data_IF_379985488922
#
_entry.id   IF_379985488922
#
_cell.length_a   1.000
_cell.length_b   1.000
_cell.length_c   1.000
_cell.angle_alpha   90.00
_cell.angle_beta   90.00
_cell.angle_gamma   90.00
#
_symmetry.space_group_name_H-M   'P 1'
#
loop_
_entity.id
_entity.type
_entity.pdbx_description
1 polymer ?
#
# COMPACT_ATOMS: atom_id res chain seq x y z
N UNK A 1 38.47 59.00 53.83
CA UNK A 1 37.97 57.42 53.53
C UNK A 1 37.78 57.48 51.71
N UNK A 2 37.70 57.53 50.51
CA UNK A 2 36.92 57.16 49.79
C UNK A 2 36.81 56.08 49.17
N UNK A 3 34.86 56.11 49.24
CA UNK A 3 34.80 54.69 48.62
C UNK A 3 34.78 54.26 47.37
N UNK A 4 34.70 53.37 47.05
CA UNK A 4 35.46 53.00 45.82
C UNK A 4 33.98 52.00 45.12
N UNK A 5 32.92 52.25 45.73
CA UNK A 5 31.77 52.04 45.36
C UNK A 5 31.16 52.11 44.23
N UNK A 6 30.85 52.95 43.77
CA UNK A 6 30.16 53.72 42.53
C UNK A 6 31.40 53.10 41.62
N UNK A 7 32.47 53.20 41.07
CA UNK A 7 33.10 52.51 39.62
C UNK A 7 32.86 50.85 39.85
N UNK A 8 31.73 50.41 40.76
CA UNK A 8 32.06 49.14 39.96
C UNK A 8 30.88 48.62 39.52
N UNK A 9 29.37 49.18 40.06
CA UNK A 9 28.01 49.27 39.63
C UNK A 9 28.23 49.68 37.95
N UNK A 10 28.71 50.30 37.49
CA UNK A 10 28.82 50.71 35.82
C UNK A 10 29.76 49.30 35.70
N UNK A 11 30.71 48.57 35.91
CA UNK A 11 31.66 47.97 35.28
C UNK A 11 30.54 46.73 34.90
N UNK A 12 29.96 46.52 36.31
CA UNK A 12 29.35 44.98 36.57
C UNK A 12 27.84 44.96 35.47
N UNK A 13 27.22 46.46 35.24
CA UNK A 13 26.02 45.97 34.12
C UNK A 13 26.76 45.96 32.65
N UNK A 14 27.77 46.52 32.57
CA UNK A 14 28.28 46.28 31.26
C UNK A 14 28.61 44.71 30.97
N UNK A 15 29.35 44.04 32.08
CA UNK A 15 29.75 42.65 32.21
C UNK A 15 28.43 41.74 31.98
N UNK A 16 27.47 42.04 32.79
CA UNK A 16 25.81 41.48 32.22
C UNK A 16 25.46 41.32 31.00
N UNK A 17 25.52 43.01 30.69
CA UNK A 17 25.19 42.81 29.04
C UNK A 17 25.66 41.92 28.01
N UNK A 18 27.15 41.96 28.18
CA UNK A 18 27.88 40.97 26.89
C UNK A 18 27.41 39.81 27.64
N UNK A 19 27.67 38.79 28.88
CA UNK A 19 26.96 37.78 29.48
C UNK A 19 25.88 37.46 28.82
N UNK A 20 24.78 38.02 28.85
CA UNK A 20 23.23 38.01 27.95
C UNK A 20 23.40 37.59 26.89
N UNK A 21 24.37 38.56 26.07
CA UNK A 21 24.33 38.64 25.07
C UNK A 21 25.23 37.56 24.29
N UNK A 22 25.82 36.82 25.38
CA UNK A 22 26.74 35.44 24.93
C UNK A 22 25.65 34.54 24.94
N UNK A 23 24.77 34.47 26.49
CA UNK A 23 23.60 33.43 26.03
C UNK A 23 22.61 33.31 25.28
N UNK A 24 22.30 34.18 24.68
CA UNK A 24 21.29 34.74 23.40
C UNK A 24 22.06 34.05 21.99
N UNK A 25 23.15 34.43 22.11
CA UNK A 25 24.25 33.61 20.59
C UNK A 25 24.16 32.29 20.80
N UNK A 26 24.01 31.51 22.51
CA UNK A 26 24.72 29.81 22.57
C UNK A 26 22.67 29.17 22.47
N UNK A 27 22.54 30.01 22.92
CA UNK A 27 20.90 29.68 22.43
C UNK A 27 20.16 29.57 21.23
N UNK A 28 20.31 31.00 20.20
CA UNK A 28 20.33 30.94 18.88
C UNK A 28 20.73 30.22 18.18
N UNK A 29 22.17 29.71 18.57
CA UNK A 29 23.11 28.31 17.59
C UNK A 29 22.19 26.78 18.21
N UNK A 30 21.80 26.90 19.49
CA UNK A 30 21.44 25.59 19.92
C UNK A 30 19.98 25.03 19.04
N UNK A 31 19.35 26.61 18.99
CA UNK A 31 17.68 26.54 18.20
C UNK A 31 18.09 26.00 16.32
N UNK A 32 19.12 27.14 16.40
CA UNK A 32 19.59 26.44 15.03
C UNK A 32 19.72 25.09 14.66
N UNK A 33 20.98 24.54 14.91
CA UNK A 33 20.63 22.93 15.43
C UNK A 33 19.93 22.26 15.56
N UNK A 34 18.88 22.38 16.50
CA UNK A 34 17.97 21.51 16.86
C UNK A 34 16.80 21.78 15.17
N UNK A 35 16.58 22.94 14.89
CA UNK A 35 15.77 23.39 13.63
C UNK A 35 16.72 22.67 12.52
N UNK A 36 17.40 22.35 12.10
CA UNK A 36 18.77 21.58 11.07
C UNK A 36 18.29 19.82 11.71
N UNK A 37 18.43 19.47 12.31
CA UNK A 37 18.11 17.76 12.99
C UNK A 37 16.99 17.81 12.82
N UNK A 38 16.08 18.95 13.08
CA UNK A 38 14.54 18.41 12.61
C UNK A 38 14.03 18.58 10.98
N UNK A 39 14.66 19.44 10.37
CA UNK A 39 14.52 19.34 9.04
C UNK A 39 15.63 17.76 8.53
N UNK A 40 16.48 17.34 9.00
CA UNK A 40 17.50 16.00 8.55
C UNK A 40 16.20 14.47 8.49
N UNK A 41 15.59 14.92 9.82
CA UNK A 41 14.75 13.93 10.46
C UNK A 41 13.63 13.73 9.46
N UNK A 42 13.10 14.72 9.19
CA UNK A 42 11.70 15.11 8.44
C UNK A 42 12.53 14.30 6.86
N UNK A 43 13.52 14.55 6.39
CA UNK A 43 14.07 14.38 4.81
C UNK A 43 14.41 12.94 5.27
N UNK A 44 15.08 12.10 5.56
CA UNK A 44 15.26 10.67 6.08
C UNK A 44 13.84 9.76 6.03
N UNK A 45 13.08 10.62 6.63
CA UNK A 45 11.60 9.94 7.02
C UNK A 45 10.72 10.00 5.71
N UNK A 46 11.12 11.16 4.88
CA UNK A 46 9.95 11.05 3.72
C UNK A 46 10.80 9.87 2.91
N UNK A 47 12.15 9.84 2.46
CA UNK A 47 12.82 9.26 1.81
C UNK A 47 12.66 7.84 2.08
N UNK A 48 13.11 7.48 3.16
CA UNK A 48 12.14 5.90 3.54
C UNK A 48 10.68 5.38 3.23
N UNK A 49 9.86 6.62 3.56
CA UNK A 49 8.48 6.64 3.32
C UNK A 49 8.22 6.31 1.39
N UNK A 50 9.18 7.51 1.12
CA UNK A 50 9.15 6.91 -0.88
C UNK A 50 9.74 6.03 -1.07
N UNK A 51 10.92 5.15 -0.76
CA UNK A 51 11.52 3.92 -0.70
C UNK A 51 10.46 2.87 -0.60
N UNK A 52 9.81 2.72 1.00
CA UNK A 52 8.67 1.46 0.83
C UNK A 52 7.39 1.68 -0.04
N UNK A 53 7.06 2.99 -0.30
CA UNK A 53 6.13 2.91 -1.42
C UNK A 53 6.65 2.67 -2.76
N UNK A 54 7.74 2.95 -3.50
CA UNK A 54 8.52 2.86 -4.56
C UNK A 54 8.95 1.13 -4.23
N UNK A 55 9.22 0.20 -3.33
CA UNK A 55 9.11 -0.92 -3.02
C UNK A 55 7.53 -1.82 -3.22
N UNK A 56 6.49 -1.31 -2.38
CA UNK A 56 5.31 -1.44 -2.07
C UNK A 56 4.46 -1.65 -4.01
N UNK A 57 4.80 -0.48 -4.82
CA UNK A 57 4.25 -0.40 -6.42
C UNK A 57 4.85 -1.61 -7.03
N UNK A 58 6.21 -1.73 -6.81
CA UNK A 58 7.15 -2.62 -7.91
C UNK A 58 6.14 -4.07 -6.57
N UNK A 59 6.06 -4.65 -6.19
CA UNK A 59 4.96 -5.76 -5.52
C UNK A 59 3.92 -5.88 -5.91
N UNK A 60 3.42 -4.79 -6.14
CA UNK A 60 2.03 -4.55 -6.94
C UNK A 60 2.07 -5.18 -7.75
N UNK A 61 2.76 -4.98 -8.84
CA UNK A 61 3.36 -4.89 -10.72
C UNK A 61 3.28 -6.44 -10.50
N UNK A 62 4.22 -6.74 -10.00
CA UNK A 62 4.84 -8.83 -9.56
C UNK A 62 3.61 -9.04 -9.45
N UNK A 63 2.87 -9.40 -8.31
CA UNK A 63 1.91 -9.89 -7.92
C UNK A 63 0.53 -9.59 -8.52
N UNK A 64 0.24 -8.23 -9.33
CA UNK A 64 -0.97 -8.65 -10.76
C UNK A 64 -0.49 -9.27 -11.54
N UNK A 65 0.64 -9.30 -12.21
CA UNK A 65 1.02 -10.28 -12.95
C UNK A 65 0.90 -11.83 -12.79
N UNK A 66 1.13 -12.26 -11.38
CA UNK A 66 1.09 -13.49 -10.64
C UNK A 66 -0.68 -13.98 -11.09
N UNK A 67 -1.08 -12.67 -10.45
CA UNK A 67 -2.97 -12.91 -10.57
C UNK A 67 -3.16 -13.22 -11.64
N UNK A 68 -3.12 -12.15 -12.91
CA UNK A 68 -2.83 -12.56 -14.11
C UNK A 68 -3.13 -14.11 -14.86
N UNK A 69 -1.93 -14.36 -14.25
CA UNK A 69 -0.93 -15.76 -14.65
C UNK A 69 -2.04 -16.92 -14.32
N UNK A 70 -2.00 -16.93 -12.78
CA UNK A 70 -2.69 -17.66 -12.29
C UNK A 70 -4.23 -18.10 -13.05
N UNK A 71 -5.44 -16.71 -13.03
CA UNK A 71 -6.46 -16.96 -13.78
C UNK A 71 -6.60 -17.34 -15.23
N UNK A 72 -5.06 -16.91 -16.16
CA UNK A 72 -5.05 -18.14 -17.06
C UNK A 72 -4.75 -19.22 -16.90
N UNK A 73 -4.25 -19.64 -16.43
CA UNK A 73 -3.83 -21.28 -15.88
C UNK A 73 -5.15 -21.92 -15.73
N UNK A 74 -6.16 -20.55 -14.36
CA UNK A 74 -7.39 -21.78 -14.24
C UNK A 74 -8.40 -22.22 -15.65
N UNK A 75 -8.40 -20.66 -16.21
CA UNK A 75 -9.42 -20.66 -17.39
C UNK A 75 -8.80 -21.77 -18.19
N UNK A 76 -7.42 -22.19 -18.56
CA UNK A 76 -7.02 -22.97 -19.46
C UNK A 76 -6.85 -24.56 -19.09
N UNK A 77 -7.54 -24.68 -17.57
CA UNK A 77 -7.36 -26.16 -17.31
C UNK A 77 -8.95 -26.09 -17.25
N UNK A 78 -9.50 -24.93 -16.79
CA UNK A 78 -11.24 -25.61 -16.88
C UNK A 78 -11.47 -25.73 -18.62
N UNK A 79 -11.37 -25.33 -19.41
CA UNK A 79 -11.15 -25.50 -20.84
C UNK A 79 -11.19 -26.88 -21.34
N UNK A 80 -10.01 -27.30 -21.24
CA UNK A 80 -9.21 -29.01 -20.97
C UNK A 80 -9.90 -30.08 -20.78
N UNK A 81 -10.39 -29.49 -19.22
CA UNK A 81 -11.55 -30.11 -18.59
C UNK A 81 -12.48 -30.37 -19.11
N UNK A 82 -13.47 -29.35 -19.59
CA UNK A 82 -14.25 -29.35 -21.08
C UNK A 82 -14.16 -30.32 -21.89
N UNK A 83 -13.21 -29.99 -22.87
CA UNK A 83 -12.86 -30.46 -24.16
C UNK A 83 -12.40 -32.10 -24.02
N UNK A 84 -11.89 -32.56 -22.88
CA UNK A 84 -11.62 -34.11 -22.08
C UNK A 84 -13.02 -34.33 -22.00
N UNK A 85 -13.92 -34.35 -20.74
CA UNK A 85 -15.38 -34.69 -21.06
C UNK A 85 -16.23 -34.39 -22.44
N UNK A 86 -16.14 -33.56 -23.25
CA UNK A 86 -16.80 -33.55 -24.57
C UNK A 86 -15.86 -34.85 -25.44
N UNK A 87 -14.94 -35.05 -25.49
CA UNK A 87 -13.69 -36.18 -26.29
C UNK A 87 -14.32 -37.28 -25.90
N UNK A 88 -14.17 -37.73 -24.53
CA UNK A 88 -14.93 -39.17 -24.08
C UNK A 88 -16.54 -38.83 -23.81
N UNK A 89 -16.96 -38.48 -24.40
CA UNK A 89 -18.49 -38.31 -24.64
C UNK A 89 -18.78 -38.95 -25.80
N UNK A 90 -17.78 -38.07 -26.81
CA UNK A 90 -17.90 -38.35 -28.49
C UNK A 90 -17.72 -40.08 -28.28
N UNK A 91 -16.49 -40.58 -27.73
CA UNK A 91 -15.81 -41.76 -28.10
C UNK A 91 -16.73 -42.83 -27.04
N UNK A 92 -17.44 -42.87 -25.97
CA UNK A 92 -18.31 -43.09 -25.92
C UNK A 92 -19.63 -43.41 -26.39
N UNK A 93 -20.34 -42.47 -27.23
CA UNK A 93 -21.08 -42.45 -28.93
C UNK A 93 -20.72 -43.50 -29.56
N UNK A 94 -19.41 -43.19 -30.30
CA UNK A 94 -18.91 -44.02 -31.46
C UNK A 94 -19.01 -45.43 -30.52
N UNK A 95 -18.27 -45.64 -29.36
CA UNK A 95 -18.49 -47.20 -28.82
C UNK A 95 -19.80 -47.86 -28.77
N UNK A 96 -20.81 -47.27 -28.26
CA UNK A 96 -21.96 -47.56 -28.25
C UNK A 96 -22.78 -47.71 -29.58
N UNK A 97 -22.35 -47.10 -30.38
CA UNK A 97 -23.18 -47.03 -32.12
C UNK A 97 -22.48 -48.44 -32.55
N UNK A 98 -21.27 -48.73 -32.30
CA UNK A 98 -20.37 -50.04 -32.91
C UNK A 98 -20.58 -51.30 -32.00
N UNK A 99 -21.29 -50.43 -30.82
CA UNK A 99 -21.74 -51.95 -29.94
C UNK A 99 -23.33 -52.15 -30.63
N UNK A 100 -23.85 -51.15 -30.58
CA UNK A 100 -25.47 -51.71 -31.20
C UNK A 100 -25.36 -52.08 -32.58
N UNK A 101 -24.59 -51.72 -33.33
CA UNK A 101 -24.71 -52.41 -34.72
C UNK A 101 -23.81 -54.01 -34.46
N UNK A 102 -22.95 -54.46 -34.44
CA UNK A 102 -22.09 -55.48 -33.91
C UNK A 102 -23.24 -56.85 -33.13
N UNK A 103 -23.25 -56.23 -31.93
CA UNK A 103 -24.08 -56.98 -30.91
C UNK A 103 -25.48 -57.32 -31.30
N UNK A 104 -26.01 -55.90 -30.86
CA UNK A 104 -27.53 -56.03 -30.98
C UNK A 104 -28.19 -56.30 -32.80
N UNK A 105 -27.50 -55.42 -33.12
CA UNK A 105 -28.53 -55.89 -34.87
C UNK A 105 -28.04 -56.56 -35.51
N UNK A 106 -26.65 -57.15 -35.48
CA UNK A 106 -25.97 -58.10 -35.85
C UNK A 106 -26.88 -59.49 -35.32
N UNK A 107 -27.13 -59.42 -34.47
CA UNK A 107 -27.82 -60.76 -33.38
C UNK A 107 -30.03 -61.07 -34.27
N UNK A 108 -30.01 -59.61 -34.33
CA UNK A 108 -31.15 -59.86 -34.69
C UNK A 108 -31.34 -60.60 -36.25
N UNK A 109 -30.14 -59.90 -37.14
CA UNK A 109 -29.91 -60.33 -38.56
C UNK A 109 -29.82 -61.97 -38.26
N UNK A 110 -29.19 -62.27 -37.89
CA UNK A 110 -28.15 -63.52 -37.53
C UNK A 110 -29.55 -64.68 -37.27
N UNK A 111 -30.65 -64.24 -36.38
CA UNK A 111 -31.90 -65.02 -35.20
C UNK A 111 -33.14 -65.44 -36.51
N UNK A 112 -32.68 -65.05 -37.48
CA UNK A 112 -33.71 -65.59 -38.59
C UNK A 112 -35.58 -64.98 -38.74
N UNK A 113 -35.46 -63.96 -37.51
CA UNK A 113 -36.50 -63.48 -37.38
C UNK A 113 -37.00 -62.47 -38.54
N UNK A 114 -38.22 -62.48 -38.96
CA UNK A 114 -38.63 -61.75 -39.88
C UNK A 114 -39.47 -60.97 -39.53
N UNK A 115 -40.00 -60.21 -40.40
CA UNK A 115 -41.37 -59.28 -40.74
C UNK A 115 -41.78 -58.24 -38.91
N UNK A 116 -42.56 -57.97 -38.58
CA UNK A 116 -42.99 -57.58 -37.37
C UNK A 116 -42.62 -58.26 -36.49
N UNK A 117 -41.74 -59.06 -35.57
CA UNK A 117 -41.26 -59.03 -34.81
C UNK A 117 -39.62 -58.59 -34.85
N UNK A 118 -39.15 -58.62 -36.19
CA UNK A 118 -37.46 -58.41 -36.35
C UNK A 118 -37.68 -56.61 -36.20
N UNK A 119 -38.60 -56.23 -36.51
CA UNK A 119 -39.14 -54.31 -37.02
C UNK A 119 -38.96 -54.29 -35.12
N UNK A 120 -39.65 -54.75 -34.37
CA UNK A 120 -39.63 -53.95 -33.08
C UNK A 120 -38.46 -54.05 -32.16
N UNK A 121 -38.06 -55.51 -32.69
CA UNK A 121 -36.60 -55.70 -31.48
C UNK A 121 -35.45 -54.16 -32.20
N UNK A 122 -35.37 -53.95 -33.72
CA UNK A 122 -34.51 -52.96 -33.85
C UNK A 122 -35.17 -51.55 -33.13
N UNK A 123 -36.57 -51.07 -33.49
CA UNK A 123 -36.53 -50.16 -32.76
C UNK A 123 -36.20 -50.17 -31.45
N UNK A 124 -36.36 -51.19 -30.52
CA UNK A 124 -36.23 -51.16 -28.89
C UNK A 124 -34.38 -51.07 -28.71
N UNK A 125 -34.00 -51.75 -29.73
CA UNK A 125 -32.46 -51.16 -29.35
C UNK A 125 -31.76 -49.70 -30.31
N UNK A 126 -32.76 -49.23 -31.34
CA UNK A 126 -32.64 -47.95 -31.71
C UNK A 126 -32.57 -47.02 -30.63
N UNK A 127 -34.04 -47.46 -30.06
CA UNK A 127 -34.83 -46.08 -28.93
C UNK A 127 -33.80 -46.67 -27.53
N UNK A 128 -33.17 -48.03 -27.15
CA UNK A 128 -32.00 -47.76 -26.05
C UNK A 128 -30.50 -47.26 -26.44
N UNK A 129 -30.37 -46.88 -27.60
CA UNK A 129 -29.20 -46.07 -28.16
C UNK A 129 -29.62 -44.56 -27.86
N UNK A 130 -30.78 -44.28 -28.61
CA UNK A 130 -31.26 -42.98 -28.31
C UNK A 130 -31.39 -42.34 -27.09
N UNK A 131 -31.65 -43.32 -25.94
CA UNK A 131 -31.52 -43.21 -24.22
C UNK A 131 -30.27 -42.69 -23.76
N UNK A 132 -29.39 -43.43 -24.81
CA UNK A 132 -28.16 -43.53 -23.83
C UNK A 132 -27.34 -42.04 -24.62
N UNK A 133 -27.70 -41.69 -25.91
CA UNK A 133 -26.99 -40.39 -26.80
C UNK A 133 -27.74 -39.25 -25.90
N UNK A 134 -29.18 -39.47 -25.51
CA UNK A 134 -29.50 -38.20 -24.56
C UNK A 134 -29.07 -38.42 -23.30
N UNK A 135 -28.64 -38.95 -22.89
CA UNK A 135 -28.58 -39.04 -21.13
C UNK A 135 -26.86 -38.22 -20.67
N UNK A 136 -25.79 -38.57 -22.62
CA UNK A 136 -24.76 -37.91 -22.42
C UNK A 136 -24.83 -36.75 -22.99
N UNK A 137 -25.63 -36.22 -23.67
CA UNK A 137 -26.24 -34.78 -24.09
C UNK A 137 -26.61 -33.91 -22.73
N UNK A 138 -27.46 -34.41 -21.60
CA UNK A 138 -27.70 -33.91 -20.96
C UNK A 138 -26.56 -33.84 -19.90
N UNK A 139 -25.67 -34.63 -19.64
CA UNK A 139 -24.51 -34.37 -18.82
C UNK A 139 -23.28 -33.65 -19.08
N UNK A 140 -22.95 -33.59 -20.57
CA UNK A 140 -22.34 -32.31 -21.33
C UNK A 140 -22.94 -31.19 -21.68
N UNK A 141 -24.64 -31.12 -21.38
CA UNK A 141 -25.29 -29.80 -21.38
C UNK A 141 -24.92 -29.12 -19.34
N UNK A 142 -25.16 -30.12 -18.41
CA UNK A 142 -24.68 -29.49 -17.14
C UNK A 142 -22.84 -29.65 -16.96
N UNK A 143 -22.26 -29.94 -17.61
CA UNK A 143 -21.06 -29.94 -17.59
C UNK A 143 -20.57 -28.20 -18.44
N UNK A 144 -21.19 -27.87 -19.16
CA UNK A 144 -20.84 -26.51 -19.64
C UNK A 144 -21.37 -25.71 -18.63
N UNK A 145 -22.38 -25.74 -18.38
CA UNK A 145 -23.09 -24.87 -17.13
C UNK A 145 -22.28 -24.53 -15.79
N UNK A 146 -21.46 -25.62 -15.77
CA UNK A 146 -20.28 -26.02 -14.44
C UNK A 146 -19.26 -25.09 -15.06
N UNK A 147 -18.70 -25.26 -16.05
CA UNK A 147 -17.65 -24.34 -17.01
C UNK A 147 -18.14 -23.25 -16.58
N UNK A 148 -19.37 -22.58 -17.30
CA UNK A 148 -19.58 -21.16 -16.97
C UNK A 148 -19.80 -20.65 -15.56
N UNK A 149 -20.11 -21.45 -14.82
CA UNK A 149 -19.89 -21.31 -13.07
C UNK A 149 -18.64 -21.15 -12.78
N UNK A 150 -17.61 -22.05 -12.97
CA UNK A 150 -16.16 -22.21 -13.01
C UNK A 150 -15.70 -20.91 -13.21
N UNK A 151 -16.00 -20.52 -14.34
CA UNK A 151 -15.09 -19.50 -15.65
C UNK A 151 -15.46 -17.85 -14.60
N UNK A 152 -16.89 -17.77 -14.24
CA UNK A 152 -17.26 -16.68 -13.73
C UNK A 152 -16.43 -16.88 -11.77
N UNK A 153 -16.48 -17.83 -11.62
CA UNK A 153 -15.84 -17.85 -9.89
C UNK A 153 -14.25 -17.08 -10.60
N UNK A 154 -14.00 -18.05 -11.38
CA UNK A 154 -12.37 -17.81 -11.52
C UNK A 154 -12.34 -15.68 -11.71
N UNK A 155 -13.22 -15.13 -12.49
CA UNK A 155 -12.86 -14.18 -12.73
C UNK A 155 -13.24 -12.95 -11.48
N UNK A 156 -14.44 -13.69 -10.80
CA UNK A 156 -14.81 -12.74 -9.68
C UNK A 156 -13.73 -13.02 -8.47
N UNK A 157 -13.00 -14.21 -8.43
CA UNK A 157 -11.39 -14.15 -7.71
C UNK A 157 -10.49 -13.62 -8.28
N UNK A 158 -10.37 -13.00 -9.41
CA UNK A 158 -9.23 -12.14 -10.06
C UNK A 158 -9.20 -10.98 -9.79
N UNK A 159 -10.77 -10.49 -9.69
CA UNK A 159 -10.84 -9.07 -9.45
C UNK A 159 -11.07 -8.27 -8.15
N UNK A 160 -11.62 -9.55 -7.37
CA UNK A 160 -10.88 -9.74 -5.74
C UNK A 160 -10.10 -9.39 -5.25
N UNK A 161 -9.12 -10.61 -5.83
CA UNK A 161 -7.72 -10.15 -5.93
C UNK A 161 -6.62 -9.05 -5.87
N UNK A 162 -7.37 -8.72 -7.20
CA UNK A 162 -7.02 -7.60 -7.77
C UNK A 162 -6.80 -6.18 -6.93
N UNK A 163 -8.46 -5.94 -6.32
CA UNK A 163 -8.73 -4.95 -5.21
C UNK A 163 -8.11 -4.99 -4.06
N UNK A 164 -7.66 -6.29 -3.80
CA UNK A 164 -6.81 -6.40 -2.47
C UNK A 164 -5.70 -5.79 -2.91
N UNK A 165 -5.17 -6.33 -3.86
CA UNK A 165 -3.36 -5.50 -3.93
C UNK A 165 -3.70 -4.07 -4.46
N UNK A 166 -4.51 -3.61 -5.03
CA UNK A 166 -4.93 -2.62 -5.16
C UNK A 166 -4.82 -1.55 -3.75
N UNK A 167 -5.35 -1.76 -2.73
CA UNK A 167 -5.96 -1.48 -1.20
C UNK A 167 -4.49 -1.12 -0.69
N UNK A 168 -3.70 -1.96 -1.14
CA UNK A 168 -2.21 -1.32 -0.70
C UNK A 168 -1.30 -0.34 -0.74
N UNK A 169 -1.76 -0.01 -2.54
CA UNK A 169 -0.69 0.53 -3.26
C UNK A 169 -1.56 2.25 -3.16
N UNK A 170 -3.05 1.99 -2.66
CA UNK A 170 -4.01 3.10 -3.08
C UNK A 170 -3.51 4.66 -2.53
N UNK A 171 -2.63 4.11 -1.13
CA UNK A 171 -2.39 5.58 -0.65
C UNK A 171 -0.94 6.27 -0.92
N UNK A 172 -0.86 7.08 -1.48
CA UNK A 172 0.60 7.81 -1.89
C UNK A 172 1.45 8.46 -0.37
N UNK A 173 2.28 8.34 -0.09
CA UNK A 173 2.85 8.99 1.08
C UNK A 173 3.19 10.29 1.19
N UNK A 174 2.49 11.34 1.98
CA UNK A 174 2.40 12.66 2.04
C UNK A 174 3.62 13.29 3.06
N UNK A 175 4.43 14.25 2.27
CA UNK A 175 5.54 14.99 3.43
C UNK A 175 4.91 15.23 4.44
N UNK A 176 5.49 15.02 5.63
CA UNK A 176 5.42 15.73 6.96
C UNK A 176 5.36 17.05 6.89
N UNK A 177 4.97 17.82 7.54
CA UNK A 177 5.06 19.13 7.97
C UNK A 177 6.15 19.63 8.35
N UNK A 178 6.40 21.06 7.38
CA UNK A 178 7.80 20.99 8.07
C UNK A 178 7.86 21.86 9.71
N UNK A 179 8.95 21.86 10.29
CA UNK A 179 9.35 22.43 11.23
C UNK A 179 9.34 23.82 11.35
N UNK A 180 8.83 24.48 12.19
CA UNK A 180 8.70 25.80 12.37
C UNK A 180 9.82 26.75 12.31
N UNK A 181 10.18 27.59 11.60
CA UNK A 181 11.55 28.25 12.01
C UNK A 181 11.89 28.66 12.89
N UNK A 182 13.42 28.83 13.40
CA UNK A 182 13.33 28.96 14.82
C UNK A 182 13.46 30.76 15.25
N UNK A 183 12.69 31.07 16.11
CA UNK A 183 12.60 32.52 16.52
C UNK A 183 13.85 33.01 17.47
N UNK A 184 14.47 33.94 16.91
CA UNK A 184 16.00 34.00 17.20
C UNK A 184 15.95 35.21 18.44
N UNK A 185 16.54 35.25 19.08
CA UNK A 185 16.42 36.38 20.22
C UNK A 185 17.45 37.26 20.08
N UNK A 186 17.10 38.49 20.10
CA UNK A 186 17.80 39.69 19.58
C UNK A 186 18.82 39.94 20.41
N UNK A 187 20.41 39.63 20.39
CA UNK A 187 21.61 40.02 20.82
C UNK A 187 22.44 40.95 21.17
N UNK A 188 20.97 42.23 20.76
CA UNK A 188 21.63 43.14 21.04
C UNK A 188 20.84 44.44 21.80
N UNK A 189 20.00 43.44 22.42
CA UNK A 189 19.16 44.15 23.61
C UNK A 189 19.91 43.98 24.67
N UNK A 190 20.81 43.09 25.12
CA UNK A 190 21.14 42.59 26.71
C UNK A 190 22.69 43.78 26.65
N UNK A 191 23.08 43.74 25.44
CA UNK A 191 24.46 44.91 25.23
C UNK A 191 23.61 46.05 25.64
N UNK A 192 22.49 46.90 25.20
CA UNK A 192 22.28 48.54 24.58
C UNK A 192 21.39 48.49 26.33
N UNK A 193 20.95 47.39 26.85
CA UNK A 193 20.30 47.49 28.85
C UNK A 193 21.91 47.39 29.37
N UNK A 194 22.92 47.11 29.29
CA UNK A 194 24.02 47.19 30.13
C UNK A 194 24.13 48.38 29.88
N UNK A 195 24.54 49.14 28.69
CA UNK A 195 24.97 50.19 28.88
C UNK A 195 24.61 51.28 28.85
N UNK A 196 23.09 51.30 29.04
CA UNK A 196 21.61 52.24 29.66
C UNK A 196 22.04 52.07 31.76
N UNK A 197 22.14 50.92 31.64
CA UNK A 197 22.44 50.80 33.23
C UNK A 197 23.69 51.12 33.49
N UNK A 198 24.77 51.15 32.54
CA UNK A 198 25.86 51.67 33.19
C UNK A 198 25.88 53.32 33.42
N UNK A 199 25.26 54.21 32.54
CA UNK A 199 24.96 55.28 32.24
C UNK A 199 24.30 55.68 33.47
N UNK A 200 22.92 55.47 33.55
CA UNK A 200 22.16 55.47 34.93
C UNK A 200 23.27 55.27 36.53
N UNK A 201 23.60 54.54 36.14
CA UNK A 201 24.29 54.08 38.07
C UNK A 201 25.81 55.06 37.57
N UNK A 202 26.44 55.83 36.76
CA UNK A 202 27.06 56.56 36.65
C UNK A 202 26.74 57.94 36.59
N UNK A 203 25.25 58.20 36.06
CA UNK A 203 24.52 59.64 36.21
C UNK A 203 24.43 59.59 38.47
N UNK A 204 23.85 58.69 38.96
CA UNK A 204 23.66 58.30 40.11
C UNK A 204 24.72 58.57 41.12
N UNK A 205 26.01 58.09 40.70
CA UNK A 205 27.13 58.12 41.03
C UNK A 205 27.83 59.56 41.29
N UNK A 206 27.79 60.21 39.90
CA UNK A 206 27.88 62.02 39.61
C UNK A 206 26.69 62.85 41.09
N UNK A 207 25.63 62.38 40.88
CA UNK A 207 24.38 63.10 41.72
C UNK A 207 25.10 63.03 42.99
N UNK A 208 25.23 61.84 43.33
CA UNK A 208 25.53 61.37 45.05
C UNK A 208 27.25 62.56 45.66
N UNK A 209 28.06 62.36 44.63
CA UNK A 209 29.20 63.11 44.64
C UNK A 209 28.96 64.55 44.54
N UNK A 210 28.17 65.07 43.98
CA UNK A 210 27.66 66.62 44.35
C UNK A 210 27.05 66.77 45.38
N UNK A 211 26.21 65.88 46.10
CA UNK A 211 25.19 66.06 47.10
C UNK A 211 26.42 66.49 48.44
N UNK A 212 27.73 65.46 48.20
CA UNK A 212 28.31 65.19 49.16
C UNK A 212 29.38 66.51 49.04
N UNK A 213 29.76 67.35 47.95
CA UNK A 213 30.21 68.79 48.00
C UNK A 213 29.50 69.57 48.69
N UNK A 214 28.63 69.97 48.94
CA UNK A 214 27.36 70.86 49.79
C UNK A 214 27.40 70.86 51.59
N UNK A 215 27.99 69.66 51.73
CA UNK A 215 27.64 69.54 53.42
C UNK A 215 29.08 70.04 54.26
N UNK A 216 29.64 70.43 53.42
CA UNK A 216 31.30 71.14 53.76
C UNK A 216 31.15 72.41 53.44
#
# INVERSE_FOLDING_TARGET
MCAPSAAIGGVSAVLQGFAGASQARAENARRKREYQRALEIRKRNWLQKTSLYSAKVNKYTIDLNENDLAANRAYAKAQSELSAKQGAAIAANETSYMKMVREKLGKVAASGQTGRSAARLETMVLAEYGRQVGRRAFALTRSREAYEENVEGIRRAQVSNRNKLFSNVAFVPVPGLAPNPPQMQNTTMPILQGFLGAAKGGAEAWEAKQELKWDK
#
